data_IF_932985171347
#
_entry.id   IF_932985171347
#
_cell.length_a   1.000
_cell.length_b   1.000
_cell.length_c   1.000
_cell.angle_alpha   90.00
_cell.angle_beta   90.00
_cell.angle_gamma   90.00
#
_symmetry.space_group_name_H-M   'P 1'
#
loop_
_entity.id
_entity.type
_entity.pdbx_description
1 polymer ?
#
# COMPACT_ATOMS: atom_id res chain seq x y z
N UNK A 1 22.09 -3.26 3.69
CA UNK A 1 20.65 -3.19 3.61
C UNK A 1 20.81 -1.89 4.31
N UNK A 2 20.17 -0.73 3.57
CA UNK A 2 19.50 0.43 4.08
C UNK A 2 18.29 0.13 5.22
N UNK A 3 17.91 0.92 5.54
CA UNK A 3 16.91 0.75 6.86
C UNK A 3 16.31 2.18 6.80
N UNK A 4 14.46 2.35 6.77
CA UNK A 4 13.98 3.67 6.57
C UNK A 4 12.93 3.48 7.72
N UNK A 5 12.50 4.51 8.53
CA UNK A 5 11.30 4.68 9.13
C UNK A 5 9.83 5.18 8.20
N UNK A 6 9.12 4.04 8.53
CA UNK A 6 8.22 4.05 7.31
C UNK A 6 6.45 4.19 7.78
N UNK A 7 5.58 5.00 7.20
CA UNK A 7 4.59 5.05 8.00
C UNK A 7 3.91 5.24 6.27
N UNK A 8 2.44 4.17 6.61
CA UNK A 8 1.64 4.11 5.36
C UNK A 8 0.26 4.41 5.95
N UNK A 9 -0.56 5.55 5.23
CA UNK A 9 -2.13 5.39 6.08
C UNK A 9 -2.82 4.96 4.51
N UNK A 10 -3.99 4.21 4.88
CA UNK A 10 -4.81 4.42 3.53
C UNK A 10 -6.30 4.97 4.69
N UNK A 11 -6.84 5.52 3.93
CA UNK A 11 -7.89 6.23 4.20
C UNK A 11 -8.98 5.31 4.30
N UNK A 12 -10.51 5.38 4.94
CA UNK A 12 -11.34 4.77 5.04
C UNK A 12 -12.48 4.31 3.96
N UNK A 13 -11.87 4.73 2.76
CA UNK A 13 -12.56 4.09 1.39
C UNK A 13 -11.73 2.83 1.48
N UNK A 14 -10.85 2.59 2.29
CA UNK A 14 -10.54 0.75 1.78
C UNK A 14 -11.25 0.06 2.93
N UNK A 15 -11.99 -0.68 2.78
CA UNK A 15 -12.93 -1.79 3.87
C UNK A 15 -11.75 -2.68 4.43
N UNK A 16 -11.05 -3.36 3.48
CA UNK A 16 -9.75 -3.99 3.87
C UNK A 16 -8.84 -4.09 2.93
N UNK A 17 -7.73 -4.77 3.42
CA UNK A 17 -6.29 -5.43 2.90
C UNK A 17 -6.48 -6.19 2.56
N UNK A 18 -5.87 -7.14 1.24
CA UNK A 18 -6.01 -7.75 0.43
C UNK A 18 -4.53 -8.82 0.58
N UNK A 19 -3.75 -7.82 0.04
CA UNK A 19 -2.56 -7.87 -0.43
C UNK A 19 -1.28 -7.16 0.23
N UNK A 20 -0.30 -7.27 0.57
CA UNK A 20 0.91 -6.48 1.20
C UNK A 20 2.32 -7.22 0.37
N UNK A 21 2.58 -6.34 -0.56
CA UNK A 21 4.44 -6.64 -0.93
C UNK A 21 4.76 -5.17 -0.97
N UNK A 22 6.10 -5.18 0.22
CA UNK A 22 7.26 -4.34 -0.22
C UNK A 22 7.90 -4.73 0.00
N UNK A 23 8.81 -4.11 -1.13
CA UNK A 23 10.37 -4.29 -1.43
C UNK A 23 10.88 -5.50 -1.89
N UNK A 24 9.89 -6.43 -2.55
CA UNK A 24 9.17 -7.67 -2.81
C UNK A 24 9.36 -8.63 -1.47
N UNK A 25 8.82 -8.23 -0.84
CA UNK A 25 8.46 -8.98 0.73
C UNK A 25 6.94 -9.05 0.52
N UNK A 26 6.20 -10.23 0.66
CA UNK A 26 4.97 -10.43 0.61
C UNK A 26 4.44 -10.38 2.70
N UNK A 27 3.92 -9.46 3.11
CA UNK A 27 3.56 -9.32 4.23
C UNK A 27 2.35 -9.60 4.79
N UNK A 28 1.92 -9.65 5.90
CA UNK A 28 0.84 -10.74 6.91
C UNK A 28 -0.50 -9.26 7.00
N UNK A 29 -1.70 -9.27 5.64
CA UNK A 29 -2.32 -8.17 6.17
C UNK A 29 -2.89 -8.08 7.57
N UNK A 30 -3.39 -9.49 8.12
CA UNK A 30 -3.59 -9.21 9.66
C UNK A 30 -2.62 -8.18 10.47
N UNK A 31 -1.54 -8.14 10.41
CA UNK A 31 -0.25 -8.15 11.08
C UNK A 31 0.25 -6.67 10.87
N UNK A 32 0.52 -6.55 9.76
CA UNK A 32 1.07 -5.20 9.21
C UNK A 32 0.23 -3.79 8.85
N UNK A 33 -0.88 -3.62 9.40
CA UNK A 33 -1.85 -2.58 9.30
C UNK A 33 -2.28 -2.29 10.81
N UNK A 34 -2.49 -1.51 11.01
CA UNK A 34 -4.03 -1.38 12.26
C UNK A 34 -4.98 -0.29 11.29
N UNK A 35 -6.50 -0.36 12.18
CA UNK A 35 -7.31 0.19 11.57
C UNK A 35 -7.54 1.33 13.30
N UNK A 36 -7.28 2.48 12.86
CA UNK A 36 -7.31 3.71 13.65
C UNK A 36 -8.09 4.93 13.24
N UNK A 37 -8.90 5.70 14.01
CA UNK A 37 -9.27 6.10 13.44
C UNK A 37 -10.02 6.72 11.86
N UNK A 38 -10.65 5.35 11.49
CA UNK A 38 -11.17 4.82 10.26
C UNK A 38 -10.34 4.86 9.12
N UNK A 39 -9.03 4.78 9.80
CA UNK A 39 -7.48 4.72 8.66
C UNK A 39 -6.97 3.51 8.84
N UNK A 40 -6.78 3.13 8.04
CA UNK A 40 -5.53 1.54 8.10
C UNK A 40 -4.28 2.11 7.79
N UNK A 41 -3.46 2.00 8.94
CA UNK A 41 -1.98 2.80 9.72
C UNK A 41 -1.24 1.55 9.58
N UNK A 42 0.00 1.62 9.15
CA UNK A 42 1.15 0.87 9.10
C UNK A 42 2.76 1.61 9.81
N UNK A 43 2.93 1.32 10.90
CA UNK A 43 4.36 2.18 11.53
C UNK A 43 4.97 1.39 11.36
N UNK A 44 6.15 1.54 10.46
CA UNK A 44 7.40 0.60 11.04
C UNK A 44 8.58 1.22 11.12
N UNK A 45 9.43 0.85 12.08
CA UNK A 45 10.81 1.30 11.94
C UNK A 45 11.77 0.34 11.36
N UNK A 46 12.70 1.00 10.99
CA UNK A 46 13.94 0.67 10.77
C UNK A 46 13.50 -0.53 9.82
N UNK A 47 12.56 -0.50 8.61
CA UNK A 47 12.09 -0.99 7.80
C UNK A 47 13.14 -1.29 6.50
N UNK A 48 13.54 -2.27 6.33
CA UNK A 48 15.13 -3.20 4.95
C UNK A 48 14.11 -2.34 3.83
N UNK A 49 15.64 -1.73 2.99
CA UNK A 49 15.03 -1.55 1.82
C UNK A 49 15.80 -2.49 1.02
N UNK A 50 15.49 -2.36 -0.36
CA UNK A 50 16.63 -3.16 -1.10
C UNK A 50 17.65 -2.55 -1.73
N UNK A 51 18.69 -2.70 -2.41
CA UNK A 51 19.82 -2.22 -2.94
C UNK A 51 20.07 -0.98 -4.23
N UNK A 52 18.84 -1.02 -4.62
CA UNK A 52 18.58 0.11 -5.72
C UNK A 52 18.58 1.48 -5.13
N UNK A 53 18.31 1.67 -3.73
CA UNK A 53 17.26 2.90 -2.87
C UNK A 53 15.87 3.38 -3.19
N UNK A 54 15.29 2.83 -3.89
CA UNK A 54 13.85 2.89 -4.49
C UNK A 54 13.05 1.91 -3.17
N UNK A 55 12.14 2.38 -3.13
CA UNK A 55 11.00 2.01 -2.57
C UNK A 55 9.34 1.53 -2.78
N UNK A 56 9.58 0.13 -3.31
CA UNK A 56 8.49 -0.46 -4.15
C UNK A 56 7.64 -1.17 -3.06
N UNK A 57 6.39 -0.32 -3.85
CA UNK A 57 5.23 -0.87 -2.68
C UNK A 57 4.01 -1.21 -3.37
N UNK A 58 3.27 -2.48 -3.55
CA UNK A 58 2.15 -3.12 -3.98
C UNK A 58 1.10 -3.32 -3.15
N UNK A 59 -0.24 -2.49 -2.62
CA UNK A 59 -0.83 -2.90 -1.81
C UNK A 59 -1.99 -2.57 -2.20
N UNK A 60 -3.16 -3.99 -2.30
CA UNK A 60 -4.42 -4.13 -2.62
C UNK A 60 -5.50 -4.31 -1.71
N UNK A 61 -6.52 -3.45 -2.13
CA UNK A 61 -7.40 -3.11 -0.96
C UNK A 61 -9.05 -3.27 -1.95
N UNK A 62 -9.75 -3.77 -0.85
CA UNK A 62 -11.10 -4.11 -1.28
C UNK A 62 -11.79 -2.60 -0.92
N UNK A 63 -12.02 -1.65 -1.61
CA UNK A 63 -12.56 -0.36 -1.51
C UNK A 63 -13.99 -0.20 -1.12
N UNK A 64 -14.72 1.02 -0.79
CA UNK A 64 -15.79 1.11 -0.83
C UNK A 64 -16.40 1.45 -2.42
N UNK A 65 -17.91 1.23 -2.65
CA UNK A 65 -18.23 1.21 -4.37
C UNK A 65 -18.48 2.81 -4.42
N UNK A 66 -17.94 2.95 -5.55
CA UNK A 66 -18.11 4.66 -6.11
C UNK A 66 -16.93 5.38 -5.61
N UNK A 67 -16.16 5.56 -4.78
CA UNK A 67 -15.02 6.37 -3.82
C UNK A 67 -13.51 5.31 -4.30
N UNK A 68 -12.42 6.12 -4.17
CA UNK A 68 -10.78 5.48 -4.44
C UNK A 68 -10.40 5.54 -3.46
N UNK A 69 -9.78 4.68 -2.93
CA UNK A 69 -9.30 5.17 -1.84
C UNK A 69 -7.93 5.71 -2.44
N UNK A 70 -7.31 6.30 -0.88
CA UNK A 70 -5.55 7.56 -1.03
C UNK A 70 -5.27 6.93 -0.37
N UNK A 71 -3.98 6.74 -0.72
CA UNK A 71 -2.94 5.93 0.62
C UNK A 71 -1.74 7.11 0.24
N UNK A 72 -1.66 7.85 1.92
CA UNK A 72 -0.11 8.61 2.49
C UNK A 72 0.92 7.79 3.00
N UNK A 73 1.96 8.58 2.10
CA UNK A 73 3.48 7.58 2.47
C UNK A 73 4.28 8.87 3.48
N UNK A 74 4.42 8.48 4.15
CA UNK A 74 5.94 9.44 4.69
C UNK A 74 7.09 8.05 5.22
N UNK A 75 8.32 9.01 4.64
CA UNK A 75 9.72 8.30 4.96
C UNK A 75 10.47 8.84 5.59
N UNK A 76 11.18 8.42 6.69
CA UNK A 76 12.03 8.96 7.96
C UNK A 76 11.61 10.68 8.47
N UNK A 77 10.27 10.24 8.45
CA UNK A 77 9.63 11.66 9.07
C UNK A 77 9.31 12.73 8.21
N UNK A 78 9.69 12.42 6.59
CA UNK A 78 9.07 13.28 5.21
C UNK A 78 8.28 13.11 4.63
N UNK A 79 7.03 13.42 4.50
CA UNK A 79 5.92 13.48 3.28
C UNK A 79 6.34 13.51 2.34
N UNK A 80 5.82 12.17 1.52
CA UNK A 80 6.00 11.75 0.45
C UNK A 80 5.65 12.63 -0.78
N UNK A 81 4.12 12.08 -0.31
CA UNK A 81 3.10 11.99 -1.52
C UNK A 81 1.57 11.44 -0.71
N UNK A 82 0.61 11.95 -1.21
CA UNK A 82 -0.79 11.45 -1.68
C UNK A 82 -0.89 10.71 -2.82
N UNK A 83 -1.17 9.34 -3.00
CA UNK A 83 -1.40 8.54 -4.33
C UNK A 83 -2.61 7.50 -4.18
N UNK A 84 -3.61 8.31 -5.24
CA UNK A 84 -5.01 7.52 -5.42
C UNK A 84 -4.71 5.69 -5.40
N UNK A 85 -4.97 5.10 -5.05
CA UNK A 85 -4.78 3.81 -5.40
C UNK A 85 -5.95 3.49 -6.14
N UNK A 86 -5.50 3.16 -7.07
CA UNK A 86 -6.19 2.45 -8.45
C UNK A 86 -7.06 1.41 -8.46
N UNK A 87 -8.08 1.33 -8.89
CA UNK A 87 -9.23 0.21 -8.54
C UNK A 87 -8.39 -0.95 -9.45
N UNK A 88 -8.19 -2.24 -8.71
CA UNK A 88 -7.58 -3.37 -9.08
C UNK A 88 -9.30 -4.06 -9.32
N UNK A 89 -9.37 -4.06 -11.16
CA UNK A 89 -10.06 -4.71 -11.22
C UNK A 89 -11.52 -5.14 -10.89
N UNK A 90 -12.43 -4.91 -11.79
CA UNK A 90 -14.08 -5.43 -11.59
C UNK A 90 -14.67 -6.70 -11.07
N UNK A 91 -15.77 -6.49 -10.75
CA UNK A 91 -16.42 -7.94 -9.92
C UNK A 91 -15.86 -8.94 -10.05
N UNK A 92 -15.33 -9.10 -11.28
CA UNK A 92 -15.21 -10.88 -11.90
C UNK A 92 -13.89 -11.16 -12.97
N UNK A 93 -12.33 -9.98 -12.70
CA UNK A 93 -12.07 -10.65 -14.24
C UNK A 93 -9.89 -10.33 -14.01
N UNK A 94 -9.52 -10.99 -14.19
CA UNK A 94 -8.02 -11.09 -14.10
C UNK A 94 -8.25 -9.89 -15.33
N UNK A 95 -7.14 -9.31 -15.35
CA UNK A 95 -6.03 -8.82 -16.48
C UNK A 95 -4.67 -8.69 -16.23
N UNK A 96 -4.48 -10.07 -17.06
CA UNK A 96 -2.65 -9.66 -17.49
C UNK A 96 -2.24 -8.56 -18.34
N UNK A 97 -1.38 -7.90 -18.28
CA UNK A 97 -0.29 -6.98 -19.17
C UNK A 97 0.31 -7.61 -19.91
N UNK A 98 -0.88 -8.07 -21.21
CA UNK A 98 -0.53 -8.20 -22.65
C UNK A 98 -0.40 -6.75 -22.94
N UNK A 99 0.67 -5.74 -23.09
CA UNK A 99 0.95 -4.68 -24.09
C UNK A 99 0.35 -5.38 -25.47
N UNK A 100 -0.71 -4.56 -25.68
CA UNK A 100 -1.15 -4.68 -27.40
C UNK A 100 -0.33 -3.55 -28.12
N UNK A 101 0.11 -3.91 -29.77
CA UNK A 101 1.18 -2.92 -29.94
C UNK A 101 0.15 -1.42 -30.60
#
# INVERSE_FOLDING_TARGET
MKKVNLKIEIDLNSRRIEYINIEGRVLSTNSFFDFINGSWVAEQKDFPLNNDEDLDILIITVGNPRENSKLKLTVNSEFKGEFSMYKPFNRNGYGQFNLEI
#
